data_IF_789179481912
#
_entry.id   IF_789179481912
#
_cell.length_a   1.000
_cell.length_b   1.000
_cell.length_c   1.000
_cell.angle_alpha   90.00
_cell.angle_beta   90.00
_cell.angle_gamma   90.00
#
_symmetry.space_group_name_H-M   'P 1'
#
loop_
_entity.id
_entity.type
_entity.pdbx_description
1 polymer ?
#
# COMPACT_ATOMS: atom_id res chain seq x y z
N UNK A 1 7.98 30.66 -1.23
CA UNK A 1 7.43 29.97 -0.71
C UNK A 1 8.87 28.83 -0.67
N UNK A 2 8.87 27.54 0.87
CA UNK A 2 9.43 26.85 0.74
C UNK A 2 9.23 25.44 -0.03
N UNK A 3 9.98 24.79 -1.33
CA UNK A 3 9.29 23.89 -1.93
C UNK A 3 9.97 22.20 -1.68
N UNK A 4 9.66 21.60 -1.60
CA UNK A 4 9.92 19.88 -1.13
C UNK A 4 10.80 19.47 -3.00
N UNK A 5 11.37 18.37 -2.42
CA UNK A 5 12.13 17.79 -4.08
C UNK A 5 10.75 17.30 -4.60
N UNK A 6 11.42 17.24 -6.56
CA UNK A 6 10.61 16.75 -7.01
C UNK A 6 9.83 15.40 -6.86
N UNK A 7 8.69 15.15 -7.07
CA UNK A 7 7.96 13.91 -7.58
C UNK A 7 6.69 13.63 -8.21
N UNK A 8 5.96 12.64 -8.10
CA UNK A 8 4.78 12.17 -8.77
C UNK A 8 3.67 12.75 -8.00
N UNK A 9 2.74 13.43 -8.34
CA UNK A 9 1.57 13.82 -7.57
C UNK A 9 0.61 13.00 -7.61
N UNK A 10 0.13 12.28 -6.71
CA UNK A 10 -0.99 11.35 -7.13
C UNK A 10 -2.45 11.69 -6.99
N UNK A 11 -2.79 12.96 -7.21
CA UNK A 11 -3.86 13.52 -7.58
C UNK A 11 -4.26 13.68 -9.43
N UNK A 12 -2.68 14.12 -9.48
CA UNK A 12 -3.16 14.60 -11.00
C UNK A 12 -2.64 13.78 -12.03
N UNK A 13 -1.29 13.08 -11.33
CA UNK A 13 0.15 12.11 -11.90
C UNK A 13 0.94 12.81 -12.54
N UNK A 14 1.29 14.05 -12.67
CA UNK A 14 2.07 14.83 -13.29
C UNK A 14 3.67 14.65 -12.02
N UNK A 15 4.61 14.67 -12.63
CA UNK A 15 5.72 15.31 -11.88
C UNK A 15 5.63 16.42 -11.53
N UNK A 16 5.96 16.73 -10.15
CA UNK A 16 5.66 18.44 -9.51
C UNK A 16 6.79 18.43 -8.23
N UNK A 17 6.91 19.89 -8.13
CA UNK A 17 7.78 20.12 -6.90
C UNK A 17 6.79 21.17 -6.24
N UNK A 18 6.10 20.57 -5.38
CA UNK A 18 5.28 21.31 -4.61
C UNK A 18 5.45 21.92 -3.62
N UNK A 19 4.63 22.92 -3.64
CA UNK A 19 4.95 24.49 -2.57
C UNK A 19 4.62 23.92 -0.92
N UNK A 20 5.52 24.14 0.04
CA UNK A 20 4.85 23.95 1.68
C UNK A 20 3.86 25.23 1.75
N UNK A 21 3.00 24.47 2.27
CA UNK A 21 2.07 25.48 2.61
C UNK A 21 1.76 25.09 4.11
N UNK A 22 2.10 24.20 4.67
CA UNK A 22 2.57 24.07 6.38
C UNK A 22 3.54 23.30 6.57
N UNK A 23 4.45 23.66 7.44
CA UNK A 23 5.67 23.22 7.80
C UNK A 23 5.42 22.17 9.55
N UNK A 24 5.84 21.00 9.53
CA UNK A 24 5.28 20.57 10.87
C UNK A 24 6.99 19.95 11.47
N UNK A 25 6.68 19.62 12.58
CA UNK A 25 8.40 19.19 13.29
C UNK A 25 7.53 17.49 13.69
N UNK A 26 6.44 17.55 14.12
CA UNK A 26 5.88 15.84 14.15
C UNK A 26 5.33 15.52 13.21
N UNK A 27 4.42 15.67 12.51
CA UNK A 27 3.97 15.05 11.16
C UNK A 27 4.37 15.96 9.69
N UNK A 28 4.11 14.96 8.94
CA UNK A 28 4.31 15.55 8.21
C UNK A 28 4.43 17.33 7.31
N UNK A 29 5.12 17.67 6.44
CA UNK A 29 4.40 18.92 6.11
C UNK A 29 3.48 18.87 5.38
N UNK A 30 2.57 19.62 5.66
CA UNK A 30 1.37 19.97 4.12
C UNK A 30 2.17 20.88 3.36
N UNK A 31 1.63 19.92 1.38
CA UNK A 31 2.49 20.56 0.58
C UNK A 31 0.90 21.01 -0.27
N UNK A 32 1.53 21.97 -1.37
CA UNK A 32 0.12 21.81 -1.89
C UNK A 32 1.08 21.44 -3.55
N UNK A 33 0.26 20.83 -4.37
CA UNK A 33 0.35 20.63 -6.15
C UNK A 33 0.41 21.94 -6.23
N UNK A 34 1.74 22.54 -7.49
CA UNK A 34 1.36 23.46 -8.42
C UNK A 34 0.43 23.39 -9.78
N UNK A 35 0.49 22.25 -9.84
CA UNK A 35 -0.65 22.11 -11.33
C UNK A 35 -1.91 21.73 -10.90
N UNK A 36 -2.69 20.89 -9.79
CA UNK A 36 -3.59 20.90 -9.52
C UNK A 36 -4.51 20.99 -8.52
N UNK A 37 -3.37 21.45 -7.58
CA UNK A 37 -3.67 22.02 -5.94
C UNK A 37 -4.19 21.47 -5.02
N UNK A 38 -3.65 20.17 -5.48
CA UNK A 38 -4.36 19.34 -4.35
C UNK A 38 -3.25 18.79 -3.18
N UNK A 39 -3.60 18.95 -2.12
CA UNK A 39 -2.95 18.29 -1.12
C UNK A 39 -2.14 16.90 -0.92
N UNK A 40 -1.07 17.30 -1.13
CA UNK A 40 -0.01 15.98 -0.55
C UNK A 40 0.95 16.39 0.36
N UNK A 41 1.61 14.81 0.59
CA UNK A 41 2.37 14.88 1.65
C UNK A 41 3.47 14.24 1.06
N UNK A 42 4.83 13.87 1.73
CA UNK A 42 5.61 12.88 1.59
C UNK A 42 5.79 11.52 1.79
N UNK A 43 6.00 10.76 1.10
CA UNK A 43 5.43 9.22 1.03
C UNK A 43 6.51 8.59 1.98
N UNK A 44 5.31 7.71 2.80
CA UNK A 44 6.76 6.84 3.62
C UNK A 44 7.71 5.73 3.85
N UNK A 45 7.24 5.22 2.29
CA UNK A 45 8.23 4.36 2.42
C UNK A 45 9.35 4.95 2.07
N UNK A 46 10.21 4.12 2.67
CA UNK A 46 11.98 4.42 2.35
C UNK A 46 12.30 4.25 1.65
N UNK A 47 13.18 5.39 0.45
CA UNK A 47 13.89 5.61 -0.64
C UNK A 47 12.50 6.28 -1.96
N UNK A 48 11.47 6.32 -1.61
CA UNK A 48 10.07 6.95 -2.52
C UNK A 48 10.30 7.84 -2.27
N UNK A 49 10.21 9.14 -3.10
CA UNK A 49 10.48 10.14 -3.58
C UNK A 49 8.94 10.99 -4.42
N UNK A 50 7.96 10.04 -4.38
CA UNK A 50 6.84 10.62 -4.83
C UNK A 50 5.52 10.94 -3.27
N UNK A 51 4.57 11.38 -4.02
CA UNK A 51 3.62 11.63 -3.06
C UNK A 51 2.54 11.12 -2.22
N UNK A 52 2.15 11.02 -1.24
CA UNK A 52 0.74 10.49 -0.58
C UNK A 52 -0.48 11.60 -0.68
N UNK A 53 -1.91 11.12 -0.85
CA UNK A 53 -2.27 11.80 -1.26
C UNK A 53 -2.83 12.24 0.25
N UNK A 54 -3.19 13.52 0.30
CA UNK A 54 -3.56 14.55 1.42
C UNK A 54 -5.34 14.33 1.21
N UNK A 55 -5.94 13.59 2.39
CA UNK A 55 -7.76 13.56 2.88
C UNK A 55 -8.23 14.81 3.79
N UNK A 56 -9.41 14.71 3.37
CA UNK A 56 -10.19 15.91 4.42
C UNK A 56 -9.86 14.85 5.81
N UNK A 57 -10.19 13.45 5.96
CA UNK A 57 -10.72 13.03 7.50
C UNK A 57 -9.39 12.19 7.45
N UNK A 58 -8.73 11.78 6.77
CA UNK A 58 -7.36 11.04 6.84
C UNK A 58 -6.66 10.79 5.91
N UNK A 59 -4.92 11.51 6.27
CA UNK A 59 -3.73 11.48 5.12
C UNK A 59 -3.36 10.06 4.60
N UNK A 60 -3.28 9.68 3.29
CA UNK A 60 -2.64 8.49 2.94
C UNK A 60 -1.49 8.53 3.48
N UNK A 61 -0.83 7.73 3.92
CA UNK A 61 0.57 7.39 4.18
C UNK A 61 1.68 7.12 3.35
N UNK A 62 1.28 6.04 2.07
CA UNK A 62 1.53 5.58 1.22
C UNK A 62 1.73 6.44 -0.13
N UNK A 63 2.12 6.66 -1.05
CA UNK A 63 2.14 6.85 -2.51
C UNK A 63 1.45 5.92 -3.03
N UNK A 64 0.43 6.24 -4.13
CA UNK A 64 -0.11 4.56 -4.90
C UNK A 64 0.80 3.73 -5.66
N UNK A 65 1.98 4.12 -5.80
CA UNK A 65 2.58 3.25 -5.99
C UNK A 65 3.02 2.06 -5.00
N UNK A 66 3.90 2.42 -4.12
CA UNK A 66 3.84 1.88 -2.82
C UNK A 66 2.50 1.13 -1.88
N UNK A 67 1.46 1.39 -2.16
CA UNK A 67 0.57 1.34 -1.60
C UNK A 67 -0.33 -0.27 -2.69
N UNK A 68 0.18 -0.37 -3.89
CA UNK A 68 0.13 -1.33 -4.24
C UNK A 68 0.74 -2.41 -4.52
N UNK A 69 2.57 -2.16 -4.32
CA UNK A 69 3.67 -2.78 -3.66
C UNK A 69 2.98 -4.09 -2.49
N UNK A 70 2.27 -2.90 -1.32
CA UNK A 70 2.03 -3.55 -0.13
C UNK A 70 0.74 -4.66 -0.34
N UNK A 71 -0.02 -3.81 -1.04
CA UNK A 71 -1.35 -4.87 -1.15
C UNK A 71 -0.76 -5.92 -2.60
N UNK A 72 0.23 -6.07 -3.27
CA UNK A 72 0.40 -7.32 -4.29
C UNK A 72 1.67 -8.56 -3.26
N UNK A 73 1.93 -7.91 -2.52
CA UNK A 73 2.85 -8.78 -2.13
C UNK A 73 2.06 -9.30 -0.23
N UNK A 74 0.97 -8.51 -0.13
CA UNK A 74 0.13 -9.81 1.04
C UNK A 74 -0.90 -10.52 0.59
N UNK A 75 -0.68 -10.23 -0.70
CA UNK A 75 -1.82 -11.60 -1.35
C UNK A 75 -0.44 -12.61 -1.55
N UNK A 76 0.61 -13.00 -2.07
CA UNK A 76 1.71 -13.60 -1.87
C UNK A 76 1.22 -14.82 -0.79
N UNK A 77 1.70 -14.15 -0.02
CA UNK A 77 1.75 -14.48 1.50
C UNK A 77 0.56 -15.68 2.29
N UNK A 78 -0.43 -15.13 1.38
CA UNK A 78 -2.00 -15.74 1.58
C UNK A 78 -2.01 -16.64 0.74
N UNK A 79 -1.43 -17.37 -0.05
CA UNK A 79 -1.45 -17.84 -1.15
C UNK A 79 0.38 -19.13 -0.97
N UNK A 80 0.77 -18.13 0.04
CA UNK A 80 1.57 -19.31 0.88
C UNK A 80 1.41 -20.76 1.83
N UNK A 81 0.51 -19.84 2.20
CA UNK A 81 0.12 -20.68 3.62
C UNK A 81 -1.06 -21.70 3.58
N UNK A 82 -1.93 -21.46 2.07
CA UNK A 82 -3.00 -22.29 1.59
C UNK A 82 -2.69 -23.24 0.95
N UNK A 83 -1.16 -23.66 1.19
CA UNK A 83 -0.01 -24.86 0.52
C UNK A 83 -0.06 -25.68 1.86
N UNK A 84 0.07 -25.26 3.28
CA UNK A 84 0.09 -25.84 4.05
C UNK A 84 -0.95 -26.02 4.95
N UNK A 85 -2.04 -26.38 4.14
CA UNK A 85 -2.97 -27.26 4.73
C UNK A 85 -2.85 -29.05 4.55
N UNK A 86 -1.35 -29.41 5.50
CA UNK A 86 -1.57 -31.30 5.25
C UNK A 86 -2.31 -31.65 6.92
N UNK A 87 -3.06 -32.12 5.65
CA UNK A 87 -4.23 -32.74 6.74
C UNK A 87 -2.96 -33.81 7.56
N UNK A 88 -3.20 -33.60 9.14
CA UNK A 88 -2.83 -34.54 9.84
C UNK A 88 -3.88 -36.19 9.60
N UNK A 89 -3.59 -36.91 8.88
CA UNK A 89 -4.15 -38.11 8.40
C UNK A 89 -3.68 -38.92 9.18
N UNK A 90 -4.31 -38.70 10.53
CA UNK A 90 -4.30 -39.77 11.25
C UNK A 90 -4.75 -41.47 10.66
N UNK A 91 -4.10 -42.56 10.86
CA UNK A 91 -3.81 -43.60 9.71
C UNK A 91 -5.15 -44.29 10.33
N UNK A 92 -6.11 -44.39 11.01
CA UNK A 92 -7.32 -44.74 11.37
C UNK A 92 -8.70 -44.58 10.52
N UNK A 93 -9.00 -43.54 9.12
CA UNK A 93 -10.03 -43.67 8.94
C UNK A 93 -10.46 -43.85 7.27
N UNK A 94 -9.63 -44.85 6.95
CA UNK A 94 -9.35 -45.12 5.51
C UNK A 94 -10.81 -46.14 5.52
N UNK A 95 -11.33 -46.80 6.26
CA UNK A 95 -12.10 -48.31 5.96
C UNK A 95 -13.56 -47.99 5.93
N UNK A 96 -13.88 -46.83 5.80
CA UNK A 96 -15.45 -46.61 6.00
C UNK A 96 -16.14 -45.63 4.21
N UNK A 97 -15.44 -45.61 3.88
CA UNK A 97 -16.05 -44.77 2.37
C UNK A 97 -15.81 -45.88 0.48
N UNK A 98 -16.09 -46.73 0.39
CA UNK A 98 -17.03 -47.30 0.10
C UNK A 98 -16.94 -48.32 -0.87
N UNK A 99 -18.10 -49.78 0.04
CA UNK A 99 -17.58 -51.17 -0.14
C UNK A 99 -18.71 -51.16 -1.57
N UNK A 100 -17.96 -52.22 -2.53
CA UNK A 100 -18.62 -52.90 -3.66
C UNK A 100 -20.15 -52.63 -4.32
N UNK A 101 -19.74 -52.55 -5.48
CA UNK A 101 -21.03 -53.38 -6.80
C UNK A 101 -20.18 -53.58 -7.88
N UNK A 102 -20.27 -55.06 -7.96
CA UNK A 102 -20.38 -55.59 -9.08
C UNK A 102 -21.48 -55.85 -9.68
#
# INVERSE_FOLDING_TARGET
MAKKHPGICPHCREKVTPDIIEENSIRRDKCKCPKCEGVVYVCRTPGCDDYAKGGNTYDEELCPQCTKVVADNTGTILKGVAAIAVPVITKAAIDTINPTKN
#
